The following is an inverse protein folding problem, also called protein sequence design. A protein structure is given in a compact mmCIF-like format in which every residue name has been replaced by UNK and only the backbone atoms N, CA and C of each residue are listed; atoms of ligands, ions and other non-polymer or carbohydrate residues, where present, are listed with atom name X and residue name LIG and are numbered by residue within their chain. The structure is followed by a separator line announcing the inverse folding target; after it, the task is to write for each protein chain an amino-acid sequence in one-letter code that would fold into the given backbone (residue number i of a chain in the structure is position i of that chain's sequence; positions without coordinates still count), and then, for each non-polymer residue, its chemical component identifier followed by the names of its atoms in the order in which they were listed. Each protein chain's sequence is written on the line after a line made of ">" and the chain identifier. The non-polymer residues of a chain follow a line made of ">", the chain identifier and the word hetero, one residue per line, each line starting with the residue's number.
data_IF_054727789998
#
_entry.id   IF_054727789998
#
_cell.length_a   1.000
_cell.length_b   1.000
_cell.length_c   1.000
_cell.angle_alpha   90.00
_cell.angle_beta   90.00
_cell.angle_gamma   90.00
#
_symmetry.space_group_name_H-M   'P 1'
#
loop_
_entity.id
_entity.type
_entity.pdbx_description
1 polymer ?
#
# COMPACT_ATOMS: atom_id res chain seq x y z
N UNK A 1 -7.51 14.07 1.28
CA UNK A 1 -6.50 13.49 2.12
C UNK A 1 -6.55 12.36 2.27
N UNK A 2 -6.08 11.02 2.34
CA UNK A 2 -6.03 9.77 2.50
C UNK A 2 -5.77 9.64 3.78
N UNK A 3 -6.34 8.73 4.64
CA UNK A 3 -5.01 8.12 6.22
C UNK A 3 -5.09 7.11 6.06
N UNK A 4 -3.51 6.55 6.41
CA UNK A 4 -2.99 5.52 5.95
C UNK A 4 -2.34 4.97 7.28
N UNK A 5 -2.79 4.00 7.90
CA UNK A 5 -2.63 3.81 9.23
C UNK A 5 -1.32 1.73 9.05
N UNK A 6 -0.70 1.48 9.68
CA UNK A 6 0.18 0.61 9.87
C UNK A 6 -0.87 -0.43 9.57
N UNK A 7 -0.81 -1.41 9.02
CA UNK A 7 -1.54 -2.99 8.95
C UNK A 7 -2.71 -2.66 8.02
N UNK A 8 -2.98 -1.74 7.70
CA UNK A 8 -4.16 -1.22 6.43
C UNK A 8 -3.54 -1.99 5.21
N UNK A 9 -4.51 -2.47 4.28
CA UNK A 9 -4.91 -3.28 3.30
C UNK A 9 -4.74 -1.75 2.03
N UNK A 10 -4.11 -2.21 1.47
CA UNK A 10 -4.01 -0.96 0.07
C UNK A 10 -4.44 -1.27 -1.28
N UNK A 11 -5.87 -1.42 -2.10
CA UNK A 11 -5.37 -1.83 -3.46
C UNK A 11 -5.05 -0.64 -4.00
N UNK A 12 -4.13 -1.14 -4.95
CA UNK A 12 -3.31 0.03 -5.94
C UNK A 12 -4.12 -0.22 -7.30
N UNK A 13 -4.26 0.35 -8.19
CA UNK A 13 -4.83 0.96 -9.09
C UNK A 13 -4.46 0.16 -10.70
N UNK A 14 -2.91 -0.46 -10.48
CA UNK A 14 -2.34 -1.29 -11.08
C UNK A 14 -1.66 -2.19 -10.19
N UNK A 15 -1.97 -3.73 -11.27
CA UNK A 15 -1.59 -4.45 -10.46
C UNK A 15 -0.21 -4.69 -10.77
N UNK A 16 0.48 -5.38 -9.50
CA UNK A 16 2.09 -5.74 -9.14
C UNK A 16 2.31 -7.09 -10.64
N UNK A 17 3.27 -7.11 -10.97
CA UNK A 17 3.95 -8.24 -12.11
C UNK A 17 3.67 -9.63 -11.44
N UNK A 18 2.96 -9.67 -10.48
CA UNK A 18 3.21 -11.03 -9.44
C UNK A 18 1.33 -11.15 -9.77
N UNK A 19 0.48 -10.17 -10.00
CA UNK A 19 -0.67 -10.36 -10.09
C UNK A 19 -1.75 -9.88 -9.24
N UNK A 20 -1.00 -9.82 -8.31
CA UNK A 20 -1.73 -9.34 -6.74
C UNK A 20 -1.65 -7.26 -7.16
N UNK A 21 -2.54 -6.67 -6.33
CA UNK A 21 -3.00 -5.52 -6.40
C UNK A 21 -3.55 -4.43 -4.80
N UNK A 22 -2.80 -5.97 -3.84
CA UNK A 22 -3.15 -5.16 -2.86
C UNK A 22 -1.50 -5.47 -1.72
N UNK A 23 -1.44 -4.01 -1.29
CA UNK A 23 -0.22 -4.13 -0.48
C UNK A 23 -1.19 -3.71 1.02
N UNK A 24 -0.03 -4.06 2.15
CA UNK A 24 0.20 -4.10 3.30
C UNK A 24 0.62 -3.06 4.01
N UNK A 25 0.13 -2.23 4.66
CA UNK A 25 1.14 -1.06 4.95
C UNK A 25 1.80 -1.34 6.36
N UNK A 26 3.19 -1.44 5.99
CA UNK A 26 4.21 -1.95 7.29
C UNK A 26 4.46 -0.59 8.18
N UNK A 27 4.49 0.49 7.79
CA UNK A 27 4.83 1.58 7.92
C UNK A 27 4.57 2.98 7.73
N UNK A 28 4.31 3.67 8.59
CA UNK A 28 3.87 5.11 8.20
C UNK A 28 4.28 6.17 8.90
N UNK A 29 4.93 6.68 7.41
CA UNK A 29 5.99 8.04 8.52
C UNK A 29 6.32 9.06 7.22
N UNK A 30 7.21 9.81 6.75
CA UNK A 30 7.07 10.77 5.69
C UNK A 30 7.45 9.77 4.30
N UNK A 31 7.53 8.53 4.41
CA UNK A 31 7.21 7.86 3.75
C UNK A 31 6.38 6.95 3.81
N UNK A 32 5.96 5.89 3.11
CA UNK A 32 5.40 4.79 3.52
C UNK A 32 5.95 3.06 2.84
N UNK A 33 5.97 2.80 4.12
CA UNK A 33 6.40 0.88 3.43
C UNK A 33 5.31 -0.19 3.58
N UNK A 34 5.46 -0.26 2.47
CA UNK A 34 4.35 -1.49 1.63
C UNK A 34 4.78 -2.80 1.39
N UNK A 35 4.02 -4.29 1.85
CA UNK A 35 4.49 -4.91 1.13
C UNK A 35 3.31 -5.92 0.54
N UNK A 36 3.98 -6.23 -1.00
CA UNK A 36 2.98 -7.03 -1.56
C UNK A 36 1.65 -8.38 -1.36
N UNK A 37 0.69 -8.55 -1.00
CA UNK A 37 0.35 -9.53 -0.35
C UNK A 37 0.40 -10.42 -1.41
N UNK A 38 0.24 -10.84 -2.43
CA UNK A 38 0.82 -11.67 -2.96
C UNK A 38 2.00 -12.54 -3.17
N UNK A 39 3.42 -11.54 -3.31
CA UNK A 39 4.59 -11.86 -3.43
C UNK A 39 5.55 -11.61 -2.40
N UNK A 40 5.37 -10.55 -1.57
CA UNK A 40 6.25 -10.19 -0.59
C UNK A 40 7.16 -9.53 -0.79
N UNK A 41 7.12 -8.63 -1.70
CA UNK A 41 8.16 -7.49 -2.34
C UNK A 41 8.00 -6.64 -1.74
N UNK A 42 8.45 -5.95 -1.02
CA UNK A 42 8.82 -4.79 -0.12
C UNK A 42 8.90 -3.24 -1.42
N UNK A 43 8.22 -2.55 -1.12
CA UNK A 43 8.06 -1.23 -1.66
C UNK A 43 7.88 0.16 -0.83
N UNK A 44 8.88 1.26 -0.89
CA UNK A 44 8.60 2.32 -0.14
C UNK A 44 8.88 3.26 -0.90
N UNK A 45 7.38 4.23 -0.83
CA UNK A 45 6.96 5.53 -1.33
C UNK A 45 7.08 6.51 -0.30
N UNK A 46 7.16 8.16 -1.03
CA UNK A 46 6.48 8.80 -0.51
C UNK A 46 5.22 9.46 -0.59
N UNK A 47 4.56 9.63 0.36
CA UNK A 47 3.07 9.45 0.73
C UNK A 47 2.34 9.91 0.08
N UNK A 48 2.40 10.56 -1.34
CA UNK A 48 2.25 11.80 -1.96
C UNK A 48 2.63 10.40 -3.15
N UNK A 49 3.05 9.87 -3.40
CA UNK A 49 2.78 8.32 -4.51
C UNK A 49 2.22 7.43 -3.97
N UNK A 50 2.03 7.32 -2.81
CA UNK A 50 0.92 6.45 -2.06
C UNK A 50 -0.63 7.25 -2.67
N UNK A 51 -0.30 8.11 -2.27
CA UNK A 51 -2.11 8.76 -2.42
C UNK A 51 -2.73 9.11 -4.10
N UNK A 52 -1.64 8.86 -4.61
CA UNK A 52 -1.76 8.88 -6.74
C UNK A 52 -2.06 7.38 -6.98
N UNK A 53 -1.70 6.23 -6.23
CA UNK A 53 -1.97 4.90 -6.82
C UNK A 53 -2.68 4.08 -5.67
N UNK A 54 -3.41 4.54 -5.28
CA UNK A 54 -4.25 3.97 -4.21
C UNK A 54 -5.63 4.08 -5.36
N UNK A 55 -6.23 2.74 -4.69
CA UNK A 55 -8.08 2.78 -5.19
C UNK A 55 -8.71 2.66 -3.91
N UNK A 56 -8.05 1.93 -3.09
CA UNK A 56 -8.93 1.43 -1.76
C UNK A 56 -8.08 1.29 -0.93
N UNK A 57 -8.95 1.91 0.32
CA UNK A 57 -7.64 1.27 1.87
C UNK A 57 -9.11 0.57 2.37
N UNK A 58 -8.53 -0.64 2.89
CA UNK A 58 -8.97 -1.38 3.62
C UNK A 58 -8.49 -1.86 5.38
N UNK A 59 -9.40 -1.66 6.39
CA UNK A 59 -8.85 -1.76 7.49
C UNK A 59 -8.92 -3.41 8.41
N UNK A 60 -8.05 -4.03 7.50
CA UNK A 60 -8.37 -5.33 9.14
C UNK A 60 -8.85 -4.97 10.15
N UNK A 61 -9.74 -5.88 10.47
CA UNK A 61 -10.08 -5.69 11.99
C UNK A 61 -9.30 -7.19 12.90
#
# INVERSE_FOLDING_TARGET
>A
MTEIHVGDIISAKKKHPCGADDWIVLRVGADIRLRCAGCGHLLMLPRAKVDGIIRHIRTPE
#
